data_IF_948299876406
#
_entry.id   IF_948299876406
#
_cell.length_a   1.000
_cell.length_b   1.000
_cell.length_c   1.000
_cell.angle_alpha   90.00
_cell.angle_beta   90.00
_cell.angle_gamma   90.00
#
_symmetry.space_group_name_H-M   'P 1'
#
loop_
_entity.id
_entity.type
_entity.pdbx_description
1 polymer ?
#
# COMPACT_ATOMS: atom_id res chain seq x y z
N UNK A 1 62.79 57.18 14.86
CA UNK A 1 63.37 56.13 14.95
C UNK A 1 62.86 55.13 14.36
N UNK A 2 63.17 54.90 12.64
CA UNK A 2 63.97 54.05 12.34
C UNK A 2 63.65 53.05 12.15
N UNK A 3 63.00 51.94 11.04
CA UNK A 3 64.08 51.46 9.88
C UNK A 3 63.92 49.73 10.76
N UNK A 4 63.25 49.43 9.58
CA UNK A 4 64.04 48.02 8.26
C UNK A 4 64.96 47.45 8.60
N UNK A 5 64.73 46.10 8.69
CA UNK A 5 65.35 44.99 8.50
C UNK A 5 65.13 43.45 8.56
N UNK A 6 64.79 42.92 8.32
CA UNK A 6 64.78 41.64 7.00
C UNK A 6 65.67 40.83 7.52
N UNK A 7 65.66 39.87 7.05
CA UNK A 7 66.23 38.04 7.00
C UNK A 7 66.50 36.85 7.93
N UNK A 8 65.43 35.90 7.83
CA UNK A 8 66.14 34.60 7.71
C UNK A 8 66.63 33.37 8.66
N UNK A 9 65.29 32.37 8.81
CA UNK A 9 66.12 30.89 8.26
C UNK A 9 65.45 29.85 8.62
N UNK A 10 64.62 29.25 7.94
CA UNK A 10 64.44 27.72 8.47
C UNK A 10 63.61 27.14 8.82
N UNK A 11 62.53 26.53 8.58
CA UNK A 11 61.80 25.20 8.25
C UNK A 11 62.36 24.20 9.81
N UNK A 12 60.89 23.80 9.98
CA UNK A 12 60.24 22.28 10.07
C UNK A 12 59.24 22.09 11.22
N UNK A 13 58.20 21.57 10.64
CA UNK A 13 57.17 20.67 11.44
C UNK A 13 56.93 20.97 12.70
N UNK A 14 55.59 21.71 13.27
CA UNK A 14 54.85 21.06 13.98
C UNK A 14 53.17 21.46 14.31
N UNK A 15 52.90 20.96 13.53
CA UNK A 15 51.03 20.69 13.29
C UNK A 15 50.82 19.75 13.67
N UNK A 16 50.18 19.80 15.20
CA UNK A 16 49.39 18.40 15.95
C UNK A 16 48.30 18.03 15.00
N UNK A 17 48.29 16.53 14.64
CA UNK A 17 47.82 15.96 14.09
C UNK A 17 46.03 15.88 14.86
N UNK A 18 45.10 16.33 14.47
CA UNK A 18 43.96 15.75 15.12
C UNK A 18 43.68 14.11 14.08
N UNK A 19 43.68 13.17 15.23
CA UNK A 19 43.11 11.95 14.57
C UNK A 19 41.63 12.45 13.25
N UNK A 20 42.03 12.26 12.27
CA UNK A 20 40.43 11.83 11.39
C UNK A 20 39.72 10.61 12.18
N UNK A 21 38.29 10.92 11.85
CA UNK A 21 37.59 9.67 12.23
C UNK A 21 37.82 8.98 10.92
N UNK A 22 38.38 8.05 10.39
CA UNK A 22 38.39 6.80 10.17
C UNK A 22 36.67 6.56 9.66
N UNK A 23 35.77 6.84 8.69
CA UNK A 23 34.53 6.15 8.18
C UNK A 23 35.08 4.81 7.97
N UNK A 24 35.14 4.19 9.00
CA UNK A 24 35.18 2.17 8.41
C UNK A 24 34.49 2.04 8.02
N UNK A 25 34.97 1.73 6.29
CA UNK A 25 34.07 1.06 5.14
C UNK A 25 33.19 -0.40 5.77
N UNK A 26 31.68 -0.10 6.11
CA UNK A 26 30.97 -1.27 6.18
C UNK A 26 31.36 -2.58 5.30
N UNK A 27 32.33 -3.34 6.41
CA UNK A 27 32.18 -4.41 5.47
C UNK A 27 31.43 -5.24 4.66
N UNK A 28 31.86 -5.45 3.23
CA UNK A 28 30.17 -6.53 2.81
C UNK A 28 29.62 -7.73 3.60
N UNK A 29 28.51 -7.45 3.40
CA UNK A 29 27.78 -8.74 4.12
C UNK A 29 28.96 -9.88 3.31
N UNK A 30 28.96 -10.50 4.11
CA UNK A 30 29.67 -12.21 3.62
C UNK A 30 28.52 -13.19 2.94
N UNK A 31 29.07 -13.80 2.01
CA UNK A 31 28.53 -14.24 0.65
C UNK A 31 27.36 -15.43 0.91
N UNK A 32 27.28 -15.78 2.65
CA UNK A 32 26.13 -16.85 2.91
C UNK A 32 24.94 -15.53 3.57
N UNK A 33 25.41 -14.47 3.87
CA UNK A 33 24.59 -13.22 4.48
C UNK A 33 24.05 -12.91 3.09
N UNK A 34 24.54 -12.60 2.05
CA UNK A 34 23.87 -12.13 0.52
C UNK A 34 23.06 -13.58 0.03
N UNK A 35 23.38 -14.70 0.23
CA UNK A 35 22.63 -15.78 0.03
C UNK A 35 21.70 -16.29 0.69
N UNK A 36 21.75 -15.98 1.93
CA UNK A 36 20.22 -16.16 2.98
C UNK A 36 19.67 -15.09 2.47
N UNK A 37 19.95 -14.06 2.18
CA UNK A 37 19.37 -12.60 1.82
C UNK A 37 18.36 -13.01 0.53
N UNK A 38 18.88 -13.15 -0.24
CA UNK A 38 18.42 -13.59 -1.58
C UNK A 38 17.59 -15.24 -1.60
N UNK A 39 17.47 -15.92 -0.58
CA UNK A 39 16.69 -17.30 0.03
C UNK A 39 15.69 -16.53 0.39
N UNK A 40 16.06 -15.30 1.01
CA UNK A 40 14.59 -15.00 1.74
C UNK A 40 13.74 -14.18 1.19
N UNK A 41 14.19 -13.88 -0.02
CA UNK A 41 13.56 -12.85 -0.80
C UNK A 41 13.13 -13.64 -2.15
N UNK A 42 13.47 -15.05 -2.18
CA UNK A 42 12.75 -15.64 -2.84
C UNK A 42 11.81 -16.56 -2.45
N UNK A 43 11.59 -16.77 -1.39
CA UNK A 43 10.85 -17.26 -0.23
C UNK A 43 9.12 -16.57 -0.18
N UNK A 44 9.72 -15.11 0.16
CA UNK A 44 8.91 -13.98 0.50
C UNK A 44 7.93 -13.78 -1.05
N UNK A 45 8.99 -13.85 -2.18
CA UNK A 45 8.16 -13.77 -3.50
C UNK A 45 7.69 -15.16 -3.70
N UNK A 46 7.80 -16.26 -3.26
CA UNK A 46 6.89 -17.13 -3.49
C UNK A 46 5.77 -17.72 -2.63
N UNK A 47 6.05 -16.96 -1.26
CA UNK A 47 4.86 -16.79 -0.43
C UNK A 47 4.01 -15.60 -0.72
N UNK A 48 3.88 -14.80 -1.64
CA UNK A 48 3.63 -13.56 -2.08
C UNK A 48 3.00 -14.10 -3.37
N UNK A 49 3.53 -14.97 -4.27
CA UNK A 49 3.36 -15.79 -5.30
C UNK A 49 1.73 -16.44 -5.25
N UNK A 50 2.39 -17.43 -3.87
CA UNK A 50 1.37 -18.40 -3.36
C UNK A 50 0.18 -17.48 -2.50
N UNK A 51 -0.09 -16.73 -1.78
CA UNK A 51 -0.98 -15.80 -1.10
C UNK A 51 -1.88 -15.57 -2.28
N UNK A 52 -0.99 -14.48 -3.29
CA UNK A 52 -1.69 -14.49 -4.97
C UNK A 52 -2.33 -15.40 -5.43
N UNK A 53 -1.70 -16.51 -5.24
CA UNK A 53 -2.34 -17.87 -6.06
C UNK A 53 -3.21 -18.41 -5.09
N UNK A 54 -3.39 -18.37 -3.82
CA UNK A 54 -4.11 -18.51 -2.76
C UNK A 54 -5.55 -18.24 -2.63
N UNK A 55 -5.72 -16.82 -2.75
CA UNK A 55 -6.86 -15.93 -3.34
C UNK A 55 -7.26 -16.31 -5.02
N UNK A 56 -6.19 -16.52 -5.41
CA UNK A 56 -6.80 -16.20 -6.85
C UNK A 56 -7.22 -18.14 -7.31
N UNK A 57 -6.98 -19.03 -6.81
CA UNK A 57 -7.32 -20.59 -6.85
C UNK A 57 -8.81 -20.65 -6.37
N UNK A 58 -9.31 -20.18 -6.77
CA UNK A 58 -11.13 -20.22 -6.50
C UNK A 58 -12.08 -19.25 -7.13
N UNK A 59 -11.42 -17.79 -7.66
CA UNK A 59 -11.85 -17.21 -8.19
C UNK A 59 -12.78 -17.27 -9.27
N UNK A 60 -12.10 -17.92 -10.00
CA UNK A 60 -12.73 -18.32 -11.86
C UNK A 60 -14.05 -19.18 -11.06
N UNK A 61 -13.99 -20.41 -10.31
CA UNK A 61 -14.74 -21.26 -9.48
C UNK A 61 -15.98 -20.59 -9.13
N UNK A 62 -15.70 -19.47 -8.19
CA UNK A 62 -16.87 -19.01 -7.01
C UNK A 62 -17.34 -17.70 -7.94
N UNK A 63 -16.52 -17.46 -8.87
CA UNK A 63 -17.23 -16.31 -9.94
C UNK A 63 -18.18 -17.14 -10.98
N UNK A 64 -17.75 -18.23 -11.26
CA UNK A 64 -18.90 -19.45 -12.06
C UNK A 64 -19.94 -19.87 -11.07
N UNK A 65 -20.10 -20.34 -9.88
CA UNK A 65 -21.12 -20.36 -8.92
C UNK A 65 -21.82 -18.98 -8.85
N UNK A 66 -22.21 -18.22 -9.79
CA UNK A 66 -23.08 -17.34 -9.93
C UNK A 66 -23.32 -16.20 -9.19
N UNK A 67 -22.26 -15.97 -8.47
CA UNK A 67 -23.08 -14.70 -7.29
C UNK A 67 -22.38 -14.13 -7.00
N UNK A 68 -20.71 -13.88 -7.35
CA UNK A 68 -19.76 -12.84 -6.92
C UNK A 68 -19.51 -11.77 -8.41
N UNK A 69 -18.94 -10.67 -8.04
CA UNK A 69 -18.84 -9.63 -8.90
C UNK A 69 -17.59 -9.36 -8.59
N UNK A 70 -16.32 -9.36 -9.06
CA UNK A 70 -14.89 -8.79 -9.10
C UNK A 70 -14.45 -7.90 -9.79
N UNK A 71 -14.10 -6.61 -9.11
CA UNK A 71 -13.74 -5.23 -9.82
C UNK A 71 -12.52 -5.34 -10.09
N UNK A 72 -11.47 -5.48 -10.88
CA UNK A 72 -10.09 -5.11 -11.19
C UNK A 72 -10.15 -3.62 -11.52
N UNK A 73 -9.13 -2.67 -10.17
CA UNK A 73 -9.31 -1.32 -10.49
C UNK A 73 -8.36 -0.49 -10.90
N UNK A 74 -6.93 -1.73 -10.99
CA UNK A 74 -5.56 -1.53 -11.41
C UNK A 74 -5.00 -0.36 -10.45
N UNK A 75 -5.13 -0.61 -9.27
CA UNK A 75 -4.98 1.04 -8.31
C UNK A 75 -3.58 0.81 -7.94
N UNK A 76 -2.70 2.15 -8.23
CA UNK A 76 -1.24 2.66 -7.97
C UNK A 76 -0.82 1.86 -6.52
N UNK A 77 0.42 1.21 -6.72
CA UNK A 77 1.57 0.73 -5.89
C UNK A 77 1.92 1.77 -5.19
N UNK A 78 1.29 1.92 -3.65
CA UNK A 78 1.48 2.93 -2.88
C UNK A 78 0.65 3.67 -2.20
N UNK A 79 -0.78 3.84 -2.83
CA UNK A 79 -2.10 3.86 -2.50
C UNK A 79 -2.93 3.60 -0.90
N UNK A 80 -2.84 4.26 -0.15
CA UNK A 80 -3.07 4.71 1.21
C UNK A 80 -4.79 3.75 1.18
N UNK A 81 -5.21 4.41 0.91
CA UNK A 81 -6.94 3.60 0.39
C UNK A 81 -7.54 3.94 -0.65
N UNK A 82 -8.05 2.32 -0.60
CA UNK A 82 -9.29 2.89 -2.55
C UNK A 82 -10.52 2.35 -1.43
N UNK A 83 -11.67 2.92 -2.13
CA UNK A 83 -12.83 2.70 -1.89
C UNK A 83 -13.56 2.48 -2.87
N UNK A 84 -14.47 0.85 -3.32
CA UNK A 84 -15.51 0.59 -4.32
C UNK A 84 -17.15 0.68 -3.62
N UNK A 85 -17.50 0.94 -4.96
CA UNK A 85 -19.30 1.18 -4.41
C UNK A 85 -19.75 0.21 -5.33
N UNK A 86 -20.80 -0.77 -5.45
CA UNK A 86 -21.80 -1.07 -6.60
C UNK A 86 -22.98 -0.64 -6.42
N UNK A 87 -23.70 -0.50 -6.83
CA UNK A 87 -25.15 0.57 -7.36
C UNK A 87 -26.10 -0.03 -8.33
N UNK A 88 -27.18 -0.79 -7.94
CA UNK A 88 -28.07 -0.78 -8.71
C UNK A 88 -28.49 -0.07 -9.93
N UNK A 89 -28.50 -0.83 -10.84
CA UNK A 89 -28.92 0.11 -12.37
C UNK A 89 -27.84 1.00 -12.74
N UNK A 90 -28.00 1.26 -14.03
CA UNK A 90 -26.99 2.21 -14.74
C UNK A 90 -27.35 4.02 -13.73
N UNK A 91 -25.98 4.49 -13.71
CA UNK A 91 -25.96 6.03 -13.47
C UNK A 91 -25.74 6.39 -15.04
N UNK A 92 -27.13 7.50 -15.33
CA UNK A 92 -26.79 8.47 -16.24
C UNK A 92 -25.91 9.69 -16.63
N UNK A 93 -25.62 9.92 -15.48
CA UNK A 93 -24.72 11.11 -14.71
C UNK A 93 -23.50 10.25 -13.92
N UNK A 94 -22.41 10.01 -13.55
CA UNK A 94 -21.26 10.02 -12.98
C UNK A 94 -21.07 11.06 -12.10
N UNK A 95 -21.10 10.89 -10.87
CA UNK A 95 -20.50 12.31 -9.66
C UNK A 95 -18.96 12.12 -9.89
N UNK A 96 -18.90 13.42 -9.67
CA UNK A 96 -17.45 13.53 -9.87
C UNK A 96 -16.82 13.01 -8.87
N UNK A 97 -17.24 12.87 -7.25
CA UNK A 97 -16.67 12.57 -5.96
C UNK A 97 -17.21 11.29 -5.24
N UNK A 98 -16.88 10.69 -4.58
CA UNK A 98 -17.30 9.82 -3.69
C UNK A 98 -18.79 10.34 -3.11
N UNK A 99 -18.20 11.64 -2.32
CA UNK A 99 -19.28 12.45 -1.86
C UNK A 99 -20.33 12.55 -2.53
N UNK A 100 -20.54 13.16 -3.51
CA UNK A 100 -21.74 13.47 -4.34
C UNK A 100 -22.16 12.17 -4.70
N UNK A 101 -21.61 10.87 -5.20
CA UNK A 101 -22.19 9.69 -5.34
C UNK A 101 -22.99 9.68 -4.24
N UNK A 102 -22.83 9.65 -3.17
CA UNK A 102 -23.64 9.30 -1.79
C UNK A 102 -24.39 10.04 -1.75
N UNK A 103 -24.71 11.09 -2.01
CA UNK A 103 -25.63 12.98 -1.91
C UNK A 103 -26.84 12.52 -3.17
N UNK A 104 -26.30 12.15 -4.13
CA UNK A 104 -27.41 12.06 -5.25
C UNK A 104 -28.00 10.56 -5.34
N UNK A 105 -26.97 9.15 -4.59
CA UNK A 105 -27.43 7.98 -5.27
C UNK A 105 -27.33 7.36 -3.91
N UNK A 106 -27.15 7.63 -3.00
CA UNK A 106 -26.67 6.59 -2.05
C UNK A 106 -27.68 5.68 -1.43
N UNK A 107 -29.20 5.74 -1.79
CA UNK A 107 -30.20 4.79 -1.65
C UNK A 107 -30.17 3.77 -2.57
N UNK A 108 -28.95 3.87 -3.61
CA UNK A 108 -29.32 3.11 -4.64
C UNK A 108 -28.10 1.99 -4.29
N UNK A 109 -27.11 1.80 -3.99
CA UNK A 109 -25.72 1.51 -3.16
C UNK A 109 -25.63 0.39 -2.29
N UNK A 110 -25.84 -0.71 -2.82
CA UNK A 110 -25.76 -2.13 -2.91
C UNK A 110 -25.20 -2.61 -1.49
N UNK A 111 -23.60 -2.43 -2.06
CA UNK A 111 -22.57 -2.66 -1.57
C UNK A 111 -21.31 -1.72 -1.68
N UNK A 112 -20.92 -1.43 -0.06
CA UNK A 112 -19.16 -0.54 -0.13
C UNK A 112 -18.15 -1.04 0.75
N UNK A 113 -17.05 -1.38 0.11
CA UNK A 113 -15.90 -2.02 0.43
C UNK A 113 -14.74 -0.81 0.41
N UNK A 114 -14.03 -0.73 1.49
CA UNK A 114 -13.26 0.19 1.92
C UNK A 114 -11.63 -0.88 1.92
N UNK A 115 -10.41 -0.63 1.42
CA UNK A 115 -9.47 -1.01 1.49
C UNK A 115 -8.30 0.04 2.07
N UNK A 116 -7.48 -0.66 2.75
CA UNK A 116 -5.97 -0.08 3.39
C UNK A 116 -5.14 -0.36 2.53
N UNK A 117 -3.63 0.12 2.60
CA UNK A 117 -2.27 -0.28 2.79
C UNK A 117 -2.51 -1.08 1.30
N UNK A 118 -1.55 -1.95 1.80
CA UNK A 118 -0.74 -2.92 0.70
C UNK A 118 -2.57 -3.84 -0.21
N UNK A 119 -3.44 -4.08 0.68
CA UNK A 119 -4.87 -4.50 0.20
C UNK A 119 -5.57 -3.38 -1.07
N UNK A 120 -5.04 -2.11 -0.98
CA UNK A 120 -5.87 -1.32 -1.28
C UNK A 120 -5.51 -1.50 -2.81
N UNK A 121 -4.57 -2.08 -3.45
CA UNK A 121 -4.06 -2.41 -4.63
C UNK A 121 -4.48 -3.42 -5.20
N UNK A 122 -5.41 -4.63 -4.65
CA UNK A 122 -6.11 -5.72 -4.90
C UNK A 122 -7.04 -5.49 -5.63
N UNK A 123 -7.26 -6.42 -6.15
CA UNK A 123 -9.09 -6.76 -6.77
C UNK A 123 -10.42 -6.81 -5.83
N UNK A 124 -10.96 -6.21 -5.82
CA UNK A 124 -12.53 -6.18 -5.01
C UNK A 124 -13.39 -6.94 -5.43
N UNK A 125 -13.99 -8.15 -4.19
CA UNK A 125 -15.20 -8.87 -4.71
C UNK A 125 -16.12 -8.53 -3.69
N UNK A 126 -17.56 -8.06 -4.95
CA UNK A 126 -18.66 -8.04 -4.21
C UNK A 126 -19.28 -8.99 -4.05
N UNK A 127 -20.10 -9.55 -3.15
CA UNK A 127 -20.54 -10.75 -2.74
C UNK A 127 -22.19 -10.73 -3.60
N UNK A 128 -22.64 -12.28 -3.81
CA UNK A 128 -24.66 -12.12 -3.84
C UNK A 128 -24.54 -11.27 -4.87
N UNK A 129 -24.22 -10.52 -5.67
CA UNK A 129 -24.31 -10.26 -6.73
C UNK A 129 -25.33 -10.72 -7.80
N UNK A 130 -27.00 -10.09 -7.74
CA UNK A 130 -27.94 -10.45 -8.60
C UNK A 130 -27.47 -10.62 -10.34
N UNK A 131 -28.32 -11.19 -11.25
CA UNK A 131 -28.05 -10.62 -12.49
C UNK A 131 -29.27 -9.78 -13.15
N UNK A 132 -28.86 -8.86 -13.28
CA UNK A 132 -29.46 -7.24 -13.84
C UNK A 132 -28.46 -6.51 -14.49
N UNK A 133 -28.34 -4.97 -14.53
CA UNK A 133 -27.10 -3.96 -15.09
C UNK A 133 -27.45 -3.09 -13.74
N UNK A 134 -25.73 -3.11 -13.21
CA UNK A 134 -24.76 -2.43 -12.25
C UNK A 134 -23.98 -1.42 -12.54
N UNK A 135 -24.05 -0.46 -11.39
CA UNK A 135 -23.04 0.35 -12.21
C UNK A 135 -21.70 0.55 -11.03
N UNK A 136 -20.48 -0.21 -10.84
CA UNK A 136 -19.48 -0.53 -10.14
C UNK A 136 -18.64 1.39 -10.24
N UNK A 137 -18.23 1.59 -8.90
CA UNK A 137 -17.01 2.30 -9.00
C UNK A 137 -16.09 2.53 -8.45
N UNK A 138 -14.87 3.57 -8.49
CA UNK A 138 -14.02 2.89 -7.24
C UNK A 138 -13.43 4.69 -7.52
N UNK A 139 -12.88 5.12 -6.25
CA UNK A 139 -12.29 5.99 -5.46
C UNK A 139 -10.96 5.82 -5.41
N UNK A 140 -9.65 5.96 -5.13
CA UNK A 140 -8.53 5.60 -4.98
C UNK A 140 -7.93 7.31 -4.21
N UNK A 141 -7.57 6.59 -3.11
CA UNK A 141 -6.46 7.81 -2.32
C UNK A 141 -5.11 8.28 -3.39
N UNK A 142 -4.17 9.21 -2.22
CA UNK A 142 -3.27 9.54 -2.65
C UNK A 142 -2.25 8.38 -1.88
N UNK A 143 -1.06 8.87 -2.27
CA UNK A 143 -0.02 8.01 -1.34
C UNK A 143 -0.05 8.00 -0.08
N UNK A 144 0.47 6.58 0.46
CA UNK A 144 0.59 6.73 2.08
C UNK A 144 1.37 8.05 2.42
N UNK A 145 0.66 8.61 3.48
CA UNK A 145 1.80 9.70 4.29
C UNK A 145 2.95 8.69 4.54
N UNK A 146 4.25 10.03 4.63
CA UNK A 146 5.26 9.67 5.45
C UNK A 146 5.28 8.95 6.49
N UNK A 147 4.34 9.83 7.46
CA UNK A 147 3.73 9.33 8.67
C UNK A 147 3.01 8.01 8.69
N UNK A 148 2.22 7.55 7.82
CA UNK A 148 1.83 6.07 8.11
C UNK A 148 2.95 4.81 7.23
N UNK A 149 3.73 5.51 6.48
CA UNK A 149 4.82 4.35 6.19
C UNK A 149 5.73 4.16 7.29
N UNK A 150 5.96 5.48 8.19
CA UNK A 150 7.01 4.95 9.15
C UNK A 150 5.84 4.33 10.50
N UNK A 151 4.94 4.78 10.51
CA UNK A 151 4.07 3.65 11.49
C UNK A 151 3.90 2.10 11.26
N UNK A 152 3.84 2.28 10.25
CA UNK A 152 3.44 0.49 9.12
C UNK A 152 5.17 -0.19 9.20
N UNK A 153 5.96 0.21 8.90
CA UNK A 153 7.36 -0.17 9.20
C UNK A 153 7.99 -0.36 10.75
N UNK A 154 7.04 0.48 11.63
CA UNK A 154 7.89 -0.16 13.07
C UNK A 154 6.72 -0.77 13.49
N UNK A 155 5.44 -0.64 12.95
CA UNK A 155 4.70 -2.02 13.34
C UNK A 155 4.94 -3.38 12.72
N UNK A 156 5.73 -3.26 11.83
CA UNK A 156 6.38 -4.49 11.24
C UNK A 156 7.44 -4.77 11.92
N UNK A 157 8.61 -4.01 12.33
CA UNK A 157 9.70 -4.02 13.19
C UNK A 157 9.58 -4.89 14.24
N UNK A 158 8.60 -3.95 15.29
CA UNK A 158 7.63 -5.17 16.65
C UNK A 158 6.91 -6.09 16.33
N UNK A 159 6.05 -6.71 15.06
CA UNK A 159 5.96 -7.86 14.93
C UNK A 159 6.99 -8.78 15.12
N UNK A 160 8.06 -8.41 14.02
CA UNK A 160 9.33 -9.48 13.39
C UNK A 160 10.23 -9.08 15.02
N UNK A 161 10.27 -8.81 16.16
CA UNK A 161 10.91 -8.49 17.21
C UNK A 161 11.13 -10.35 17.86
N UNK A 162 10.02 -10.70 17.80
CA UNK A 162 10.17 -12.31 18.64
C UNK A 162 10.43 -13.37 17.42
N UNK A 163 11.04 -12.70 16.30
CA UNK A 163 11.52 -14.02 15.43
C UNK A 163 10.46 -13.96 14.74
N UNK A 164 10.79 -15.41 13.81
CA UNK A 164 9.28 -15.93 12.50
C UNK A 164 8.35 -16.78 13.17
N UNK A 165 7.54 -15.70 13.03
CA UNK A 165 6.01 -16.12 13.45
C UNK A 165 4.85 -16.05 12.45
N UNK A 166 3.89 -17.44 12.37
CA UNK A 166 2.83 -17.38 11.46
C UNK A 166 2.07 -15.70 11.80
N UNK A 167 2.03 -15.57 10.67
CA UNK A 167 0.44 -14.47 10.70
C UNK A 167 -0.25 -14.51 11.64
N UNK A 168 -0.76 -13.56 12.31
CA UNK A 168 -2.01 -13.54 13.86
C UNK A 168 -2.14 -12.45 13.73
N UNK A 169 -3.59 -12.17 13.68
CA UNK A 169 -4.62 -10.82 13.57
C UNK A 169 -4.07 -10.11 14.75
N UNK A 170 -3.87 -10.50 16.69
CA UNK A 170 -4.42 -10.24 17.37
C UNK A 170 -2.74 -9.76 17.46
N UNK A 171 -1.42 -10.00 17.19
CA UNK A 171 -0.25 -10.07 17.27
C UNK A 171 0.15 -8.57 16.30
N UNK A 172 -0.04 -8.59 15.56
CA UNK A 172 -0.67 -8.18 14.21
C UNK A 172 -1.03 -6.52 14.77
N UNK A 173 -2.28 -6.78 15.43
CA UNK A 173 -3.08 -5.74 15.68
C UNK A 173 -2.24 -5.00 17.32
N UNK A 174 -1.66 -5.60 17.85
CA UNK A 174 -0.84 -5.65 18.62
C UNK A 174 0.08 -4.61 18.94
N UNK A 175 1.09 -5.27 17.59
CA UNK A 175 2.49 -4.69 17.03
C UNK A 175 2.05 -3.18 16.65
N UNK A 176 0.62 -2.95 15.85
CA UNK A 176 0.62 -1.80 15.32
C UNK A 176 0.08 -0.71 16.27
N UNK A 177 -0.71 -1.51 17.65
CA UNK A 177 -0.84 -0.19 19.10
C UNK A 177 0.13 -0.03 19.43
N UNK A 178 1.32 -0.69 19.98
CA UNK A 178 2.31 -0.21 19.84
C UNK A 178 3.63 0.74 19.56
N UNK A 179 3.06 0.52 18.30
CA UNK A 179 4.15 1.20 16.75
C UNK A 179 3.09 2.57 17.03
N UNK A 180 1.38 2.80 17.21
CA UNK A 180 0.71 4.01 17.16
C UNK A 180 1.20 4.72 18.83
N UNK A 181 1.56 4.20 20.02
CA UNK A 181 1.65 4.24 21.04
C UNK A 181 3.16 4.96 21.05
N UNK A 182 4.16 4.47 20.74
CA UNK A 182 5.64 5.09 20.18
C UNK A 182 5.55 6.60 18.97
N UNK A 183 4.88 6.14 18.24
CA UNK A 183 4.99 7.49 17.02
C UNK A 183 3.82 8.62 17.47
N UNK A 184 3.38 8.47 18.09
CA UNK A 184 1.57 9.39 19.04
C UNK A 184 1.13 9.47 16.98
N UNK A 185 1.17 8.75 16.26
CA UNK A 185 0.30 9.11 15.00
C UNK A 185 -1.09 8.52 15.37
N UNK A 186 -1.77 9.67 14.35
CA UNK A 186 -3.60 9.58 14.87
C UNK A 186 -3.54 9.06 13.20
N UNK A 187 -3.85 7.95 12.98
CA UNK A 187 -4.66 7.76 11.33
C UNK A 187 -5.44 9.07 10.42
N UNK A 188 -5.27 9.64 10.01
CA UNK A 188 -6.06 9.85 9.36
C UNK A 188 -6.88 9.53 8.40
N UNK A 189 -8.39 10.08 8.65
CA UNK A 189 -9.49 9.33 7.68
C UNK A 189 -8.92 10.27 6.13
N UNK A 190 -8.94 8.92 4.89
CA UNK A 190 -8.78 9.59 3.51
C UNK A 190 -10.08 11.31 3.63
N UNK A 191 -10.08 12.22 3.10
CA UNK A 191 -11.43 12.68 2.13
C UNK A 191 -11.04 12.66 1.00
N UNK A 192 -12.45 12.18 0.72
CA UNK A 192 -13.05 11.65 -0.31
C UNK A 192 -13.74 12.67 -1.26
N UNK A 193 -14.06 13.86 -0.74
CA UNK A 193 -14.60 14.60 -1.79
C UNK A 193 -13.51 15.15 -2.64
N UNK A 194 -12.60 15.40 -2.27
CA UNK A 194 -11.57 15.91 -3.73
C UNK A 194 -11.40 14.73 -4.67
N UNK A 195 -10.88 13.64 -4.46
CA UNK A 195 -11.03 12.26 -5.06
C UNK A 195 -11.86 11.97 -6.14
N UNK A 196 -11.67 12.04 -7.64
CA UNK A 196 -12.00 11.37 -8.41
C UNK A 196 -12.36 10.02 -8.43
N UNK A 197 -13.86 10.15 -8.37
CA UNK A 197 -14.44 8.39 -8.85
C UNK A 197 -14.49 8.38 -10.12
N UNK A 198 -14.35 6.94 -10.21
CA UNK A 198 -14.64 6.47 -11.84
C UNK A 198 -15.37 5.57 -11.57
N UNK A 199 -16.32 5.41 -12.52
CA UNK A 199 -17.86 4.82 -12.41
C UNK A 199 -17.85 3.76 -13.72
N UNK A 200 -18.40 2.62 -13.72
CA UNK A 200 -18.82 1.89 -14.74
C UNK A 200 -19.94 1.19 -14.87
N UNK A 201 -20.17 1.24 -16.14
CA UNK A 201 -22.14 0.06 -16.06
C UNK A 201 -20.97 -1.50 -16.43
N UNK A 202 -21.70 -2.13 -15.24
CA UNK A 202 -21.45 -3.66 -15.52
C UNK A 202 -23.07 -4.41 -15.50
N UNK A 203 -23.00 -5.05 -16.96
CA UNK A 203 -24.30 -5.60 -17.12
C UNK A 203 -24.19 -7.09 -16.66
N UNK A 204 -24.24 -7.84 -15.54
CA UNK A 204 -24.46 -9.02 -14.86
C UNK A 204 -25.29 -9.97 -15.34
N UNK A 205 -25.05 -11.26 -15.88
CA UNK A 205 -25.77 -12.19 -16.12
C UNK A 205 -25.21 -13.78 -15.86
N UNK A 206 -25.57 -15.07 -16.41
CA UNK A 206 -25.08 -16.34 -16.32
C UNK A 206 -23.28 -16.19 -16.39
N UNK A 207 -23.10 -15.54 -17.08
CA UNK A 207 -21.50 -15.63 -18.19
C UNK A 207 -20.35 -15.24 -16.96
N UNK A 208 -19.22 -15.98 -16.81
CA UNK A 208 -18.41 -15.98 -15.76
C UNK A 208 -17.56 -14.53 -16.31
N UNK A 209 -17.68 -13.96 -17.42
CA UNK A 209 -16.66 -12.72 -18.12
C UNK A 209 -17.60 -11.61 -17.91
N UNK A 210 -18.69 -11.82 -17.41
CA UNK A 210 -20.06 -10.52 -16.81
C UNK A 210 -19.48 -9.86 -15.52
N UNK A 211 -18.77 -10.84 -15.03
CA UNK A 211 -18.84 -10.94 -13.34
C UNK A 211 -17.41 -10.22 -13.13
N UNK A 212 -16.27 -9.84 -13.87
CA UNK A 212 -15.51 -8.62 -14.09
C UNK A 212 -15.82 -7.51 -14.44
N UNK A 213 -15.29 -6.40 -13.55
CA UNK A 213 -15.30 -5.37 -13.73
C UNK A 213 -13.99 -4.55 -13.94
N UNK A 214 -12.96 -4.74 -15.20
CA UNK A 214 -11.91 -3.88 -15.24
C UNK A 214 -11.93 -2.36 -15.48
N UNK A 215 -11.46 -1.61 -14.76
CA UNK A 215 -11.10 -0.39 -14.93
C UNK A 215 -9.67 -0.22 -15.45
N UNK A 216 -9.15 1.17 -16.04
CA UNK A 216 -7.69 1.49 -16.56
C UNK A 216 -7.33 1.82 -15.21
N UNK A 217 -5.49 1.93 -15.37
CA UNK A 217 -5.25 2.53 -14.12
C UNK A 217 -5.49 4.22 -13.71
N UNK A 218 -5.25 4.68 -12.96
CA UNK A 218 -5.79 5.68 -12.19
C UNK A 218 -4.60 6.76 -12.68
#
# INVERSE_FOLDING_TARGET
>A
MSASRLLFTYFLLSTALLPACDDEPADPPSERVRERARERARSLATVRELATAKADRGVAERLAAGRWLRVDAAVPPDTDQSRHVLLAGELTEVPATYEALKQDHGERVEQEIMLGGEDATRPVVFRDVVEGTHTACVAVSGPASAEDRALLERAAALFEADGPQPLNAEKLQAALAAAQAETGHKPKRTDWDPRPLRCRRVDVDARPESRIAAFEPA
#
